data_IF_336674351929
#
_entry.id   IF_336674351929
#
_cell.length_a   1.000
_cell.length_b   1.000
_cell.length_c   1.000
_cell.angle_alpha   90.00
_cell.angle_beta   90.00
_cell.angle_gamma   90.00
#
_symmetry.space_group_name_H-M   'P 1'
#
loop_
_entity.id
_entity.type
_entity.pdbx_description
1 polymer ?
#
# COMPACT_ATOMS: atom_id res chain seq x y z
N UNK A 1 1.53 -8.95 5.08
CA UNK A 1 2.81 -8.20 4.53
C UNK A 1 3.29 -7.09 5.35
N UNK A 2 3.74 -6.84 5.96
CA UNK A 2 4.25 -5.67 7.26
C UNK A 2 5.09 -4.75 6.13
N UNK A 3 4.82 -3.66 6.86
CA UNK A 3 5.64 -2.30 5.99
C UNK A 3 5.35 -1.03 6.78
N UNK A 4 6.01 -0.17 6.33
CA UNK A 4 5.77 1.24 6.83
C UNK A 4 5.04 2.23 5.31
N UNK A 5 4.48 3.29 6.25
CA UNK A 5 3.70 4.48 5.13
C UNK A 5 5.16 5.15 4.80
N UNK A 6 5.43 5.73 3.60
CA UNK A 6 6.47 6.72 3.44
C UNK A 6 5.94 7.86 2.41
N UNK A 7 4.79 7.82 1.90
CA UNK A 7 4.45 9.22 1.28
C UNK A 7 2.57 8.86 1.47
N UNK A 8 1.93 9.92 1.01
CA UNK A 8 0.22 9.57 1.13
C UNK A 8 0.19 10.95 0.36
N UNK A 9 -0.54 10.81 -0.95
CA UNK A 9 -0.84 12.08 -1.91
C UNK A 9 -2.21 12.23 -2.17
N UNK A 10 -2.94 13.00 -1.77
CA UNK A 10 -4.39 13.61 -1.78
C UNK A 10 -4.75 13.54 -3.58
N UNK A 11 -5.26 12.92 -3.79
CA UNK A 11 -5.93 13.07 -5.63
C UNK A 11 -7.97 13.29 -5.70
N UNK A 12 -8.22 14.30 -4.79
CA UNK A 12 -9.41 14.78 -4.54
C UNK A 12 -10.37 13.82 -3.57
N UNK A 13 -10.94 12.66 -4.67
CA UNK A 13 -11.50 11.83 -4.59
C UNK A 13 -11.25 10.21 -3.61
N UNK A 14 -9.78 10.24 -3.81
CA UNK A 14 -9.19 8.89 -3.75
C UNK A 14 -7.42 9.67 -2.85
N UNK A 15 -7.50 8.27 -1.91
CA UNK A 15 -5.44 9.23 -1.48
C UNK A 15 -4.97 7.62 -2.04
N UNK A 16 -3.54 8.45 -2.12
CA UNK A 16 -2.36 7.17 -2.49
C UNK A 16 -1.73 6.98 -1.45
N UNK A 17 -1.67 5.51 -0.80
CA UNK A 17 -0.34 5.44 -0.37
C UNK A 17 0.12 4.61 -0.44
N UNK A 18 1.70 5.40 -0.61
CA UNK A 18 3.03 4.51 -0.60
C UNK A 18 4.04 3.82 0.61
N UNK A 19 3.32 2.67 0.67
CA UNK A 19 4.12 1.35 1.40
C UNK A 19 4.91 0.92 1.39
N UNK A 20 6.32 1.05 2.25
CA UNK A 20 7.56 0.30 2.03
C UNK A 20 7.74 -0.96 2.55
N UNK A 21 6.95 -2.20 2.16
CA UNK A 21 7.35 -3.36 3.29
C UNK A 21 8.88 -3.93 3.70
N UNK A 22 8.72 -4.41 4.36
CA UNK A 22 9.72 -4.73 5.00
C UNK A 22 11.33 -6.11 4.09
N UNK A 23 10.83 -6.36 3.30
CA UNK A 23 11.17 -6.69 2.05
C UNK A 23 12.06 -6.05 1.29
N UNK A 24 11.51 -4.76 1.38
CA UNK A 24 12.37 -3.43 0.55
C UNK A 24 11.37 -3.25 -0.66
N UNK A 25 10.16 -3.71 -0.79
CA UNK A 25 9.23 -3.65 -1.95
C UNK A 25 8.30 -2.56 -1.64
N UNK A 26 7.63 -1.83 -2.72
CA UNK A 26 7.18 -0.58 -2.53
C UNK A 26 6.27 -1.11 -3.23
N UNK A 27 5.06 -0.81 -2.40
CA UNK A 27 3.35 -0.51 -3.01
C UNK A 27 2.40 0.35 -2.95
N UNK A 28 1.68 0.76 -3.80
CA UNK A 28 0.73 1.46 -3.78
C UNK A 28 -0.66 1.10 -3.50
N UNK A 29 -1.10 1.43 -2.71
CA UNK A 29 -2.30 1.36 -2.18
C UNK A 29 -3.25 2.46 -2.81
N UNK A 30 -4.65 2.50 -3.25
CA UNK A 30 -5.39 3.35 -3.62
C UNK A 30 -6.74 3.06 -2.27
N UNK A 31 -7.18 4.44 -1.68
CA UNK A 31 -8.04 4.29 -0.82
C UNK A 31 -9.34 5.41 -1.14
N UNK A 32 -10.66 5.42 -1.00
CA UNK A 32 -11.39 6.84 -0.91
C UNK A 32 -10.56 7.95 0.37
N UNK A 33 -11.15 8.73 -0.58
CA UNK A 33 -10.54 9.87 0.32
C UNK A 33 -11.58 10.11 1.52
N UNK A 34 -12.26 9.52 2.11
CA UNK A 34 -13.38 9.61 3.26
C UNK A 34 -12.99 9.02 4.18
N UNK A 35 -11.86 8.06 4.27
CA UNK A 35 -10.98 7.59 5.01
C UNK A 35 -10.36 8.71 6.45
N UNK A 36 -11.22 8.65 7.58
CA UNK A 36 -10.84 9.43 8.55
C UNK A 36 -9.53 8.88 9.47
N UNK A 37 -8.47 9.79 9.74
CA UNK A 37 -7.51 9.29 10.53
C UNK A 37 -6.27 8.63 9.60
N UNK A 38 -5.41 9.43 9.37
CA UNK A 38 -3.98 8.59 8.87
C UNK A 38 -3.49 7.93 9.92
N UNK A 39 -2.69 6.86 9.57
CA UNK A 39 -1.51 5.63 10.79
C UNK A 39 -0.43 6.64 10.69
N UNK A 40 -0.15 7.10 11.92
CA UNK A 40 1.15 8.02 12.44
C UNK A 40 2.25 7.13 11.54
N UNK A 41 3.43 8.26 11.34
CA UNK A 41 4.37 7.80 10.96
C UNK A 41 5.10 6.29 11.47
N UNK A 42 5.17 5.83 12.41
CA UNK A 42 5.53 4.81 13.36
C UNK A 42 4.36 3.44 13.72
N UNK A 43 2.88 3.84 13.07
CA UNK A 43 1.98 2.65 12.58
C UNK A 43 2.33 1.80 12.17
N UNK A 44 2.53 0.75 12.17
CA UNK A 44 2.68 -1.12 11.17
C UNK A 44 1.48 -0.60 10.31
N UNK A 45 2.09 -0.99 9.11
CA UNK A 45 1.10 -1.08 7.70
C UNK A 45 0.88 -2.46 7.80
N UNK A 46 -0.10 -3.28 7.26
CA UNK A 46 -0.52 -4.60 7.19
C UNK A 46 -1.07 -4.83 5.89
N UNK A 47 -0.47 -5.02 4.97
CA UNK A 47 -0.92 -5.05 3.59
C UNK A 47 -0.98 -6.57 3.71
N UNK A 48 -2.98 -7.02 2.68
CA UNK A 48 -3.37 -8.31 2.76
C UNK A 48 -3.90 -8.22 0.77
N UNK A 49 -3.95 -9.27 0.55
CA UNK A 49 -4.03 -9.68 -0.72
C UNK A 49 -4.41 -10.72 -1.09
N UNK A 50 -5.34 -11.40 -1.56
CA UNK A 50 -5.93 -13.15 -1.84
C UNK A 50 -5.36 -13.07 -3.19
N UNK A 51 -4.74 -14.66 -3.47
CA UNK A 51 -4.55 -15.01 -4.63
C UNK A 51 -5.16 -14.62 -5.68
N UNK A 52 -6.52 -14.22 -5.64
CA UNK A 52 -7.32 -14.18 -7.15
C UNK A 52 -7.00 -12.79 -7.32
N UNK A 53 -6.49 -12.00 -5.86
CA UNK A 53 -5.94 -10.27 -6.87
C UNK A 53 -5.15 -10.25 -7.48
N UNK A 54 -3.95 -11.04 -7.65
CA UNK A 54 -2.79 -11.23 -8.25
C UNK A 54 -2.89 -11.49 -9.51
N UNK A 55 -1.98 -11.35 -10.63
CA UNK A 55 -1.82 -11.72 -12.05
C UNK A 55 -0.20 -12.11 -11.68
N UNK A 56 -0.21 -13.17 -11.88
CA UNK A 56 1.48 -14.09 -11.82
C UNK A 56 1.65 -13.79 -13.26
N UNK A 57 3.02 -13.36 -13.40
CA UNK A 57 3.72 -12.97 -14.87
C UNK A 57 4.94 -14.00 -14.30
N UNK A 58 5.06 -14.74 -15.62
CA UNK A 58 6.42 -15.62 -15.72
C UNK A 58 7.75 -15.17 -15.60
N UNK A 59 8.70 -15.48 -14.96
CA UNK A 59 9.76 -15.14 -14.68
C UNK A 59 10.80 -14.67 -16.01
N UNK A 60 11.11 -14.01 -16.49
CA UNK A 60 12.04 -13.97 -17.38
C UNK A 60 13.49 -14.81 -17.21
N UNK A 61 13.84 -15.31 -18.28
CA UNK A 61 14.92 -16.34 -18.09
C UNK A 61 16.48 -15.61 -18.64
#
# INVERSE_FOLDING_TARGET
>A
FEGRLRHVMYLGTHVHYVVELLSGDRLTVMQPSTIDGLPGADTPIYVQWAPNDCLAIPAVS
#
